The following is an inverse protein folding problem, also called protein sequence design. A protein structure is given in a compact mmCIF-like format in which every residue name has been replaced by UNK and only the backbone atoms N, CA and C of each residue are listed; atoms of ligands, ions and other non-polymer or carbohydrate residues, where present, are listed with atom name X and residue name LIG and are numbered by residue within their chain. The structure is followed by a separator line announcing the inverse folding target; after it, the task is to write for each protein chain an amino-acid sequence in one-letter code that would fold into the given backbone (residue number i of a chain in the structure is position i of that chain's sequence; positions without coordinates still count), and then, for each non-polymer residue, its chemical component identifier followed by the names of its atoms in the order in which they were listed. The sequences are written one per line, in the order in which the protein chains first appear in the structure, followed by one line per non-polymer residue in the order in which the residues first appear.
data_IF_485080046337
#
_entry.id   IF_485080046337
#
_cell.length_a   1.000
_cell.length_b   1.000
_cell.length_c   1.000
_cell.angle_alpha   90.00
_cell.angle_beta   90.00
_cell.angle_gamma   90.00
#
_symmetry.space_group_name_H-M   'P 1'
#
loop_
_entity.id
_entity.type
_entity.pdbx_description
1 polymer ?
#
# COMPACT_ATOMS: atom_id res chain seq x y z
N UNK A 1 16.36 -13.49 -45.58
CA UNK A 1 16.64 -12.96 -44.82
C UNK A 1 15.94 -13.43 -43.59
N UNK A 2 15.79 -14.00 -42.38
CA UNK A 2 15.50 -14.40 -41.53
C UNK A 2 15.51 -13.77 -40.35
N UNK A 3 14.63 -12.80 -39.82
CA UNK A 3 14.66 -12.11 -38.78
C UNK A 3 14.16 -13.03 -37.64
N UNK A 4 15.28 -13.06 -36.56
CA UNK A 4 15.35 -13.65 -35.51
C UNK A 4 14.98 -12.33 -34.89
N UNK A 5 13.47 -12.23 -34.44
CA UNK A 5 13.21 -11.55 -33.39
C UNK A 5 13.30 -11.73 -31.95
N UNK A 6 14.82 -11.92 -31.45
CA UNK A 6 14.77 -11.41 -30.08
C UNK A 6 13.93 -10.86 -29.26
N UNK A 7 12.51 -11.40 -29.15
CA UNK A 7 12.05 -11.37 -27.78
C UNK A 7 13.00 -11.39 -26.42
N UNK A 8 13.07 -10.21 -26.39
CA UNK A 8 13.78 -10.21 -25.02
C UNK A 8 12.99 -10.18 -23.71
N UNK A 9 12.37 -11.02 -23.13
CA UNK A 9 11.62 -11.75 -22.37
C UNK A 9 12.22 -10.77 -21.25
N UNK A 10 11.75 -9.65 -20.76
CA UNK A 10 12.14 -9.18 -19.34
C UNK A 10 12.31 -9.90 -18.28
N UNK A 11 13.05 -10.84 -18.21
CA UNK A 11 13.14 -11.97 -17.62
C UNK A 11 13.83 -11.63 -16.02
N UNK A 12 13.23 -10.71 -15.06
CA UNK A 12 13.57 -10.64 -13.94
C UNK A 12 14.31 -11.77 -13.29
N UNK A 13 15.97 -11.21 -12.99
CA UNK A 13 16.90 -11.88 -12.48
C UNK A 13 16.06 -12.14 -10.85
N UNK A 14 16.81 -13.58 -10.01
CA UNK A 14 17.02 -13.35 -9.07
C UNK A 14 17.22 -12.75 -8.00
N UNK A 15 17.99 -11.57 -8.47
CA UNK A 15 18.90 -10.79 -7.41
C UNK A 15 17.99 -9.52 -7.77
N UNK A 16 17.17 -9.22 -8.76
CA UNK A 16 15.91 -8.23 -9.02
C UNK A 16 14.57 -8.78 -7.99
N UNK A 17 14.49 -10.09 -7.77
CA UNK A 17 13.86 -10.59 -7.17
C UNK A 17 13.85 -10.70 -5.86
N UNK A 18 14.82 -10.46 -5.41
CA UNK A 18 15.78 -10.93 -4.14
C UNK A 18 15.61 -9.49 -3.29
N UNK A 19 15.89 -8.66 -4.21
CA UNK A 19 16.06 -6.97 -3.77
C UNK A 19 14.66 -6.54 -3.23
N UNK A 20 13.58 -7.07 -3.98
CA UNK A 20 12.24 -6.34 -4.27
C UNK A 20 11.92 -7.27 -2.70
N UNK A 21 11.98 -8.42 -2.29
CA UNK A 21 11.43 -9.28 -1.46
C UNK A 21 12.48 -8.20 0.12
N UNK A 22 13.48 -7.87 -0.18
CA UNK A 22 13.66 -6.87 0.87
C UNK A 22 13.51 -5.61 1.22
N UNK A 23 12.92 -5.21 0.28
CA UNK A 23 12.49 -3.94 0.08
C UNK A 23 11.05 -4.08 0.97
N UNK A 24 10.10 -5.02 0.33
CA UNK A 24 8.84 -5.60 0.59
C UNK A 24 8.47 -5.52 2.12
N UNK A 25 9.86 -6.76 2.71
CA UNK A 25 9.96 -6.42 4.30
C UNK A 25 10.21 -5.17 5.25
N UNK A 26 11.25 -4.60 4.53
CA UNK A 26 11.31 -3.04 5.20
C UNK A 26 9.65 -2.68 5.89
N UNK A 27 8.88 -2.63 4.61
CA UNK A 27 7.38 -1.84 4.74
C UNK A 27 6.59 -2.63 5.54
N UNK A 28 6.75 -3.83 6.31
CA UNK A 28 5.97 -4.97 6.72
C UNK A 28 6.08 -4.46 8.28
N UNK A 29 5.40 -3.82 9.16
CA UNK A 29 5.34 -4.19 10.10
C UNK A 29 5.66 -5.32 10.83
N UNK A 30 4.61 -6.45 10.58
CA UNK A 30 4.79 -7.04 10.94
C UNK A 30 5.48 -8.41 10.83
N UNK A 31 6.62 -8.39 9.89
CA UNK A 31 7.97 -8.89 9.37
C UNK A 31 9.11 -8.30 10.63
N UNK A 32 8.52 -7.23 10.90
CA UNK A 32 9.71 -6.50 11.43
C UNK A 32 9.81 -6.98 12.91
N UNK A 33 8.78 -7.23 13.82
CA UNK A 33 8.60 -7.11 14.99
C UNK A 33 8.87 -8.86 15.37
N UNK A 34 8.92 -10.20 14.29
CA UNK A 34 8.38 -11.22 14.92
C UNK A 34 9.74 -12.39 14.65
N UNK A 35 10.42 -12.80 13.51
CA UNK A 35 11.02 -13.91 13.53
C UNK A 35 11.94 -13.79 12.54
N UNK A 36 13.00 -13.57 12.77
CA UNK A 36 14.54 -13.80 12.69
C UNK A 36 15.16 -15.04 11.55
N UNK A 37 13.49 -15.61 10.76
CA UNK A 37 14.12 -16.60 10.49
C UNK A 37 13.78 -16.97 8.95
N UNK A 38 14.62 -17.68 8.07
CA UNK A 38 14.40 -17.58 6.68
C UNK A 38 13.25 -17.61 5.95
N UNK A 39 12.64 -16.48 5.98
CA UNK A 39 10.78 -16.19 5.15
C UNK A 39 10.65 -16.65 3.96
N UNK A 40 10.21 -17.40 3.58
CA UNK A 40 9.76 -17.81 1.68
C UNK A 40 9.40 -16.36 1.12
N UNK A 41 9.64 -16.37 -0.24
CA UNK A 41 9.65 -15.22 -1.02
C UNK A 41 7.72 -15.38 -1.27
N UNK A 42 7.10 -16.24 -1.26
CA UNK A 42 5.92 -16.46 -1.21
C UNK A 42 4.96 -16.17 0.35
N UNK A 43 5.47 -16.20 1.20
CA UNK A 43 5.05 -15.30 2.12
C UNK A 43 5.45 -14.40 2.60
N UNK A 44 6.20 -13.77 2.06
CA UNK A 44 6.79 -12.07 2.11
C UNK A 44 5.71 -11.84 1.25
N UNK A 45 5.36 -11.90 -0.19
CA UNK A 45 3.95 -11.80 -0.63
C UNK A 45 2.82 -11.77 -0.16
N UNK A 46 2.46 -12.79 0.65
CA UNK A 46 1.07 -13.08 0.98
C UNK A 46 0.90 -11.70 2.02
N UNK A 47 2.01 -11.74 2.78
CA UNK A 47 2.05 -10.21 4.14
C UNK A 47 1.34 -8.72 3.60
N UNK A 48 2.34 -8.84 2.64
CA UNK A 48 2.23 -7.64 1.97
C UNK A 48 0.91 -7.46 1.62
N UNK A 49 0.33 -8.03 0.79
CA UNK A 49 -0.94 -8.37 0.11
C UNK A 49 -1.80 -8.16 1.12
N UNK A 50 -1.55 -9.02 2.63
CA UNK A 50 -2.62 -8.60 3.49
C UNK A 50 -2.30 -7.34 4.05
N UNK A 51 -1.19 -6.84 4.68
CA UNK A 51 -1.09 -5.32 4.77
C UNK A 51 -1.52 -4.46 3.83
N UNK A 52 -1.36 -4.61 2.41
CA UNK A 52 -2.40 -3.45 1.46
C UNK A 52 -3.52 -3.39 1.83
N UNK A 53 -4.23 -4.43 2.02
CA UNK A 53 -5.81 -4.99 2.12
C UNK A 53 -6.32 -4.72 3.66
N UNK A 54 -5.56 -4.46 4.42
CA UNK A 54 -5.68 -3.60 5.72
C UNK A 54 -5.82 -2.31 5.96
N UNK A 55 -4.59 -2.21 5.26
CA UNK A 55 -4.47 -0.13 4.84
C UNK A 55 -5.62 0.39 3.96
N UNK A 56 -6.00 -0.82 3.49
CA UNK A 56 -7.12 0.23 2.11
C UNK A 56 -8.23 0.13 3.09
N UNK A 57 -8.61 -0.70 3.63
CA UNK A 57 -9.93 -1.04 5.20
C UNK A 57 -9.67 0.07 5.52
N UNK A 58 -9.02 0.26 6.58
CA UNK A 58 -8.78 1.59 7.33
C UNK A 58 -8.62 3.10 6.63
N UNK A 59 -8.17 2.72 5.55
CA UNK A 59 -8.59 4.40 4.50
C UNK A 59 -10.21 4.14 4.45
N UNK A 60 -10.78 3.36 4.49
CA UNK A 60 -12.26 3.25 3.98
C UNK A 60 -13.08 3.68 5.33
N UNK A 61 -12.70 2.78 6.34
CA UNK A 61 -13.38 3.18 7.79
C UNK A 61 -13.46 4.75 8.03
N UNK A 62 -11.82 5.17 7.63
CA UNK A 62 -11.35 6.44 8.60
C UNK A 62 -12.40 7.60 7.16
N UNK A 63 -12.48 7.06 6.26
CA UNK A 63 -12.74 8.11 5.10
C UNK A 63 -14.43 8.39 4.91
N UNK A 64 -15.04 7.10 5.87
CA UNK A 64 -16.47 7.01 5.75
C UNK A 64 -16.88 7.65 7.15
N UNK A 65 -16.13 7.25 8.34
CA UNK A 65 -16.09 8.68 9.60
C UNK A 65 -16.02 9.72 9.41
N UNK A 66 -15.12 10.04 8.85
CA UNK A 66 -14.93 11.41 8.19
C UNK A 66 -15.96 12.21 7.67
N UNK A 67 -16.68 11.18 6.55
CA UNK A 67 -17.75 11.78 5.86
C UNK A 67 -18.81 11.89 6.85
N UNK A 68 -19.55 10.82 7.53
CA UNK A 68 -20.29 11.32 8.59
C UNK A 68 -20.10 12.01 9.80
N UNK A 69 -19.01 12.54 10.24
CA UNK A 69 -18.85 13.42 11.01
C UNK A 69 -18.77 15.11 10.16
N UNK A 70 -18.15 14.86 9.09
CA UNK A 70 -19.02 16.18 8.43
C UNK A 70 -20.23 16.26 7.63
N UNK A 71 -21.36 15.46 7.69
CA UNK A 71 -22.39 15.68 7.35
C UNK A 71 -23.25 16.09 8.64
N UNK A 72 -22.31 15.10 9.91
CA UNK A 72 -23.33 15.89 11.46
C UNK A 72 -23.13 16.83 12.14
N UNK A 73 -22.09 17.90 11.09
CA UNK A 73 -21.67 18.74 11.62
C UNK A 73 -22.82 19.93 10.97
N UNK A 74 -24.07 20.45 11.33
CA UNK A 74 -24.90 21.27 9.82
C UNK A 74 -23.93 22.28 9.74
N UNK A 75 -23.20 22.02 8.91
CA UNK A 75 -22.18 22.85 8.12
C UNK A 75 -22.55 23.95 7.48
N UNK A 76 -22.54 25.05 8.14
CA UNK A 76 -22.86 26.20 6.89
C UNK A 76 -21.79 26.39 5.99
N UNK A 77 -22.39 27.13 5.28
CA UNK A 77 -21.02 27.71 3.79
C UNK A 77 -19.95 27.98 4.57
N UNK A 78 -19.74 28.89 5.61
CA UNK A 78 -18.97 29.54 6.48
C UNK A 78 -18.35 28.30 6.96
N UNK A 79 -18.86 27.14 7.76
CA UNK A 79 -18.05 26.13 8.28
C UNK A 79 -17.69 24.82 7.66
N UNK A 80 -17.71 25.09 6.23
CA UNK A 80 -17.22 24.13 5.06
C UNK A 80 -16.04 24.66 4.39
N UNK A 81 -15.74 26.06 4.74
CA UNK A 81 -14.96 26.93 4.49
C UNK A 81 -13.25 26.52 5.32
N UNK A 82 -13.45 26.42 6.26
CA UNK A 82 -13.07 26.28 7.64
C UNK A 82 -12.25 24.44 7.34
N UNK A 83 -13.38 24.10 7.47
CA UNK A 83 -12.73 22.66 7.45
C UNK A 83 -12.11 22.19 6.23
N UNK A 84 -12.39 22.92 4.72
CA UNK A 84 -11.57 22.48 3.78
C UNK A 84 -10.42 23.17 3.81
N UNK A 85 -10.09 24.30 4.84
CA UNK A 85 -8.45 24.54 4.83
C UNK A 85 -7.88 24.20 5.90
N UNK A 86 -8.35 23.12 6.81
CA UNK A 86 -7.90 22.34 7.72
C UNK A 86 -7.41 20.96 7.54
N UNK A 87 -8.42 20.37 5.84
CA UNK A 87 -7.79 19.42 5.62
C UNK A 87 -6.64 19.66 4.11
N UNK A 88 -6.28 20.63 3.99
CA UNK A 88 -5.66 20.90 3.26
C UNK A 88 -3.71 21.46 3.83
N UNK A 89 -4.00 20.87 4.68
CA UNK A 89 -2.60 21.11 5.06
C UNK A 89 -1.66 19.44 5.73
#
# INVERSE_FOLDING_TARGET
MSGQGSTSSNRITDDELNALIFKLQALLPQLNHGRHGRVSAAKVLNEVCSYIRRLRNEVDDLSERLSQRLDSLDLSAFDAEIVTNLLQH
#
